data_IF_526153204382
#
_entry.id   IF_526153204382
#
_cell.length_a   1.000
_cell.length_b   1.000
_cell.length_c   1.000
_cell.angle_alpha   90.00
_cell.angle_beta   90.00
_cell.angle_gamma   90.00
#
_symmetry.space_group_name_H-M   'P 1'
#
loop_
_entity.id
_entity.type
_entity.pdbx_description
1 polymer ?
#
# COMPACT_ATOMS: atom_id res chain seq x y z
N UNK A 1 -18.40 23.00 24.44
CA UNK A 1 -17.88 22.82 23.48
C UNK A 1 -17.54 21.18 23.55
N UNK A 2 -18.08 20.40 23.12
CA UNK A 2 -17.46 18.62 23.17
C UNK A 2 -16.75 18.71 22.51
N UNK A 3 -15.33 18.41 22.44
CA UNK A 3 -14.00 18.61 21.66
C UNK A 3 -13.78 16.91 22.53
N UNK A 4 -14.36 15.92 22.11
CA UNK A 4 -13.80 14.53 21.99
C UNK A 4 -12.80 14.24 22.13
N UNK A 5 -11.99 13.33 22.18
CA UNK A 5 -10.88 12.48 22.59
C UNK A 5 -10.44 12.78 20.90
N UNK A 6 -9.46 12.97 20.60
CA UNK A 6 -9.00 12.91 19.36
C UNK A 6 -8.55 11.58 19.45
N UNK A 7 -9.12 10.68 19.27
CA UNK A 7 -9.12 8.98 19.18
C UNK A 7 -7.70 8.90 18.51
N UNK A 8 -7.02 8.25 18.89
CA UNK A 8 -5.50 7.11 18.45
C UNK A 8 -6.19 5.85 17.84
N UNK A 9 -7.01 5.84 16.81
CA UNK A 9 -7.71 5.37 15.89
C UNK A 9 -7.32 5.74 14.24
N UNK A 10 -6.80 4.83 13.52
CA UNK A 10 -6.36 4.61 11.97
C UNK A 10 -7.39 5.15 11.64
N UNK A 11 -7.68 6.13 11.11
CA UNK A 11 -8.16 6.57 10.14
C UNK A 11 -8.66 6.13 8.81
N UNK A 12 -8.85 4.94 8.76
CA UNK A 12 -8.47 4.22 7.06
C UNK A 12 -9.41 5.08 5.98
N UNK A 13 -10.18 6.34 6.20
CA UNK A 13 -11.01 6.56 5.44
C UNK A 13 -10.28 8.19 4.90
N UNK A 14 -9.74 8.95 5.32
CA UNK A 14 -8.65 9.67 5.44
C UNK A 14 -7.94 9.54 4.28
N UNK A 15 -6.51 8.26 5.12
CA UNK A 15 -6.00 8.22 3.98
C UNK A 15 -6.05 7.91 2.17
N UNK A 16 -7.14 6.52 2.27
CA UNK A 16 -8.08 6.65 1.02
C UNK A 16 -7.94 7.40 0.16
N UNK A 17 -8.47 8.88 1.25
CA UNK A 17 -9.30 9.95 0.38
C UNK A 17 -7.94 10.86 -0.48
N UNK A 18 -7.15 10.99 0.92
CA UNK A 18 -5.89 11.33 0.31
C UNK A 18 -5.12 10.94 -0.68
N UNK A 19 -4.88 9.62 -1.35
CA UNK A 19 -4.39 8.81 -2.08
C UNK A 19 -5.30 9.36 -3.36
N UNK A 20 -6.56 9.33 -3.31
CA UNK A 20 -7.57 9.34 -3.98
C UNK A 20 -7.56 11.14 -5.03
N UNK A 21 -7.81 12.07 -4.07
CA UNK A 21 -7.67 13.20 -4.21
C UNK A 21 -6.36 14.06 -4.88
N UNK A 22 -5.27 13.10 -5.17
CA UNK A 22 -3.92 13.69 -5.74
C UNK A 22 -3.22 14.54 -5.50
N UNK A 23 -3.53 14.73 -3.80
CA UNK A 23 -2.71 15.57 -3.02
C UNK A 23 -1.44 15.47 -2.82
N UNK A 24 -0.80 15.35 -3.68
CA UNK A 24 0.75 14.71 -4.24
C UNK A 24 1.75 14.95 -2.54
N UNK A 25 1.54 15.95 -1.89
CA UNK A 25 2.28 16.29 -0.69
C UNK A 25 2.10 15.27 0.44
N UNK A 26 0.51 14.67 0.03
CA UNK A 26 -0.10 14.36 1.59
C UNK A 26 -0.12 12.54 1.63
N UNK A 27 -0.14 12.02 0.23
CA UNK A 27 -0.06 10.62 -0.14
C UNK A 27 1.35 9.94 0.19
N UNK A 28 2.50 10.32 0.14
CA UNK A 28 3.81 9.71 1.64
C UNK A 28 3.91 9.57 2.56
N UNK A 29 3.23 10.73 3.17
CA UNK A 29 2.73 10.59 4.62
C UNK A 29 1.60 9.75 5.12
N UNK A 30 0.55 9.64 4.46
CA UNK A 30 -0.59 8.74 4.44
C UNK A 30 -0.12 7.19 4.63
N UNK A 31 1.10 6.96 3.55
CA UNK A 31 1.71 5.75 3.09
C UNK A 31 2.51 4.94 4.52
N UNK A 32 3.31 6.29 4.97
CA UNK A 32 3.85 5.80 6.06
C UNK A 32 3.15 5.65 7.42
N UNK A 33 2.26 6.69 7.69
CA UNK A 33 1.06 6.44 8.86
C UNK A 33 0.80 4.93 8.37
N UNK A 34 0.12 4.40 7.54
CA UNK A 34 -0.44 3.26 7.05
C UNK A 34 0.67 1.87 7.69
N UNK A 35 1.84 2.02 6.97
CA UNK A 35 3.46 1.11 7.12
C UNK A 35 3.37 1.15 8.73
N UNK A 36 3.38 2.38 9.53
CA UNK A 36 3.63 2.41 10.93
C UNK A 36 2.32 1.75 11.89
N UNK A 37 0.93 1.92 11.19
CA UNK A 37 0.19 1.24 11.81
C UNK A 37 0.11 -0.34 11.52
N UNK A 38 0.44 -0.87 10.68
CA UNK A 38 0.65 -2.24 10.07
C UNK A 38 1.25 -2.93 11.04
N UNK A 39 2.95 -2.10 11.19
CA UNK A 39 4.11 -2.75 12.06
C UNK A 39 3.66 -2.41 13.35
N UNK A 40 2.97 -1.62 13.74
CA UNK A 40 2.84 -1.50 15.01
C UNK A 40 1.74 -2.30 16.17
N UNK A 41 0.20 -2.52 14.59
CA UNK A 41 -0.71 -3.09 15.53
C UNK A 41 -1.09 -4.64 14.66
N UNK A 42 -0.79 -4.68 13.91
CA UNK A 42 -0.35 -5.84 12.84
C UNK A 42 -1.72 -5.95 12.16
N UNK A 43 -2.04 -6.79 11.20
CA UNK A 43 -3.23 -7.49 10.03
C UNK A 43 -4.03 -7.49 10.64
N UNK A 44 -4.58 -7.54 12.09
CA UNK A 44 -5.62 -8.00 13.16
C UNK A 44 -6.71 -6.59 13.15
N UNK A 45 -5.75 -5.50 13.12
CA UNK A 45 -6.48 -4.31 13.46
C UNK A 45 -6.69 -3.37 12.16
N UNK A 46 -5.46 -3.57 11.62
CA UNK A 46 -5.09 -2.88 9.89
C UNK A 46 -5.62 -3.62 9.02
N UNK A 47 -6.80 -3.47 8.55
CA UNK A 47 -7.20 -4.38 7.45
C UNK A 47 -6.48 -4.34 6.52
N UNK A 48 -5.17 -5.72 5.71
CA UNK A 48 -4.45 -5.96 5.06
C UNK A 48 -4.99 -5.53 3.47
N UNK A 49 -6.69 -6.16 3.38
CA UNK A 49 -7.49 -6.13 2.09
C UNK A 49 -7.71 -5.04 1.76
N UNK A 50 -8.14 -3.65 2.54
CA UNK A 50 -8.24 -2.58 1.79
C UNK A 50 -6.72 -1.90 1.46
N UNK A 51 -5.74 -1.97 2.08
CA UNK A 51 -4.87 -1.60 1.74
C UNK A 51 -4.23 -1.77 0.38
N UNK A 52 -4.32 -3.32 -0.26
CA UNK A 52 -3.95 -4.04 -1.50
C UNK A 52 -4.47 -3.36 -2.13
N UNK A 53 -6.19 -3.24 -1.79
CA UNK A 53 -6.85 -2.50 -2.82
C UNK A 53 -5.98 -1.12 -3.72
N UNK A 54 -5.33 -0.40 -2.95
CA UNK A 54 -4.86 0.84 -3.48
C UNK A 54 -3.48 1.07 -3.69
N UNK A 55 -2.98 -0.51 -3.36
CA UNK A 55 -1.30 -0.48 -4.33
C UNK A 55 -1.35 -0.44 -5.47
N UNK A 56 -2.31 -0.73 -6.60
CA UNK A 56 -2.24 -0.69 -7.96
C UNK A 56 -2.52 1.07 -8.38
N UNK A 57 -2.92 1.91 -7.52
CA UNK A 57 -3.41 3.24 -7.87
C UNK A 57 -1.51 3.91 -7.48
N UNK A 58 -1.11 3.69 -6.28
CA UNK A 58 0.05 3.90 -5.55
C UNK A 58 1.23 3.68 -6.66
N UNK A 59 1.38 2.42 -7.12
CA UNK A 59 2.31 2.06 -8.09
C UNK A 59 2.38 2.68 -9.49
N UNK A 60 1.36 3.35 -9.83
CA UNK A 60 0.87 4.13 -11.08
C UNK A 60 0.99 5.34 -10.84
N UNK A 61 1.30 5.48 -9.92
CA UNK A 61 1.64 7.09 -9.48
C UNK A 61 2.70 8.16 -9.71
N UNK A 62 2.30 9.18 -10.75
CA UNK A 62 3.23 10.03 -11.23
C UNK A 62 4.85 10.13 -10.11
N UNK A 63 4.55 10.56 -8.82
CA UNK A 63 5.74 10.59 -7.91
C UNK A 63 6.25 9.42 -7.67
N UNK A 64 7.76 9.61 -7.69
CA UNK A 64 8.93 8.41 -7.66
C UNK A 64 8.26 7.87 -6.22
N UNK A 65 8.50 9.50 -5.22
CA UNK A 65 8.41 9.01 -3.63
C UNK A 65 7.68 8.00 -3.24
N UNK A 66 6.34 8.52 -4.13
CA UNK A 66 5.09 7.68 -3.39
C UNK A 66 5.38 6.05 -3.93
N UNK A 67 5.84 5.85 -5.45
CA UNK A 67 6.12 4.63 -5.51
C UNK A 67 7.13 3.73 -4.58
N UNK A 68 7.75 4.65 -4.07
CA UNK A 68 8.78 4.19 -3.21
C UNK A 68 8.67 3.81 -2.08
N UNK A 69 7.90 4.88 -1.58
CA UNK A 69 7.32 4.18 -0.16
C UNK A 69 5.84 3.16 0.18
N UNK A 70 5.21 2.72 -0.84
CA UNK A 70 4.49 1.91 -1.52
C UNK A 70 5.19 0.42 -1.72
N UNK A 71 6.44 0.58 -2.33
CA UNK A 71 7.19 -0.77 -2.14
C UNK A 71 7.08 -1.20 -0.35
N UNK A 72 7.57 -0.08 -0.16
CA UNK A 72 7.81 -0.43 1.77
C UNK A 72 6.55 -1.01 2.38
N UNK A 73 5.44 -0.35 2.06
CA UNK A 73 4.04 -0.60 2.79
C UNK A 73 3.61 -2.43 1.98
N UNK A 74 4.08 -2.50 1.34
CA UNK A 74 4.26 -3.60 0.24
C UNK A 74 4.51 -5.15 1.18
N UNK A 75 6.11 -4.55 1.41
CA UNK A 75 7.29 -6.03 2.05
C UNK A 75 5.82 -5.91 3.74
N UNK A 76 5.92 -4.65 4.45
CA UNK A 76 5.11 -4.85 5.40
C UNK A 76 4.15 -5.73 5.81
N UNK A 77 3.06 -5.63 4.37
CA UNK A 77 2.08 -6.62 4.09
C UNK A 77 2.55 -7.97 4.11
N UNK A 78 3.70 -8.40 3.08
CA UNK A 78 4.14 -9.83 3.10
C UNK A 78 4.57 -10.17 4.26
N UNK A 79 4.66 -9.83 5.40
CA UNK A 79 5.45 -9.95 6.56
C UNK A 79 4.38 -10.08 7.17
N UNK A 80 3.32 -9.78 7.28
CA UNK A 80 2.03 -9.84 8.32
C UNK A 80 0.74 -11.29 7.89
N UNK A 81 0.63 -10.83 6.23
CA UNK A 81 -0.52 -12.54 5.87
C UNK A 81 0.72 -13.06 4.69
N UNK A 82 1.58 -12.82 4.79
CA UNK A 82 2.32 -13.69 3.98
C UNK A 82 2.39 -13.39 2.49
N UNK A 83 3.70 -13.80 1.63
CA UNK A 83 3.75 -12.97 0.13
C UNK A 83 2.84 -13.68 -1.00
N UNK A 84 2.19 -15.07 -0.77
CA UNK A 84 1.00 -15.68 -1.67
C UNK A 84 -0.25 -14.80 -1.64
N UNK A 85 -1.02 -14.27 -0.54
CA UNK A 85 -1.98 -13.77 -0.24
C UNK A 85 -2.02 -12.45 -0.87
N UNK A 86 -1.01 -11.63 -0.31
CA UNK A 86 -0.15 -10.47 -0.79
C UNK A 86 -0.51 -10.14 -2.54
N UNK A 87 0.08 -10.93 -3.22
CA UNK A 87 0.03 -11.35 -4.62
C UNK A 87 -1.55 -12.03 -5.19
N UNK A 88 -1.86 -12.71 -4.69
CA UNK A 88 -3.08 -12.81 -4.95
C UNK A 88 -4.58 -11.85 -4.91
N UNK A 89 -4.41 -11.52 -4.15
CA UNK A 89 -5.33 -9.89 -4.28
C UNK A 89 -5.09 -8.86 -5.01
N UNK A 90 -3.37 -8.51 -5.39
CA UNK A 90 -2.79 -7.24 -5.85
C UNK A 90 -2.89 -7.62 -7.39
N UNK A 91 -2.67 -9.30 -7.72
CA UNK A 91 -3.04 -9.87 -9.22
C UNK A 91 -4.51 -9.40 -9.40
N UNK A 92 -5.15 -10.05 -8.74
CA UNK A 92 -6.98 -10.13 -9.21
C UNK A 92 -6.83 -8.51 -9.47
N UNK A 93 -6.76 -8.02 -8.39
CA UNK A 93 -7.23 -6.50 -8.62
C UNK A 93 -6.40 -5.27 -9.68
N UNK A 94 -5.06 -5.70 -9.81
CA UNK A 94 -4.63 -4.86 -11.49
C UNK A 94 -4.94 -5.47 -12.49
N UNK A 95 -5.57 -6.97 -12.93
CA UNK A 95 -6.12 -7.67 -13.98
C UNK A 95 -7.36 -6.56 -14.30
N UNK A 96 -8.04 -6.13 -13.43
CA UNK A 96 -8.91 -5.42 -13.02
C UNK A 96 -8.84 -3.58 -14.15
N UNK A 97 -6.92 -3.39 -14.08
CA UNK A 97 -7.17 -1.80 -13.67
C UNK A 97 -5.84 -1.94 -14.84
N UNK A 98 -5.15 -2.66 -15.39
CA UNK A 98 -3.69 -2.83 -16.15
C UNK A 98 -3.81 -4.24 -16.96
N UNK A 99 -3.18 -3.66 -17.90
CA UNK A 99 -2.68 -4.29 -18.80
C UNK A 99 -1.96 -5.92 -18.44
N UNK A 100 -2.09 -7.07 -18.72
CA UNK A 100 -1.34 -8.15 -18.16
C UNK A 100 -0.24 -8.17 -17.93
N UNK A 101 0.53 -7.54 -19.18
CA UNK A 101 2.28 -7.62 -19.63
C UNK A 101 3.15 -7.13 -18.35
N UNK A 102 2.23 -6.21 -17.69
CA UNK A 102 3.05 -5.06 -16.79
C UNK A 102 3.17 -6.06 -15.38
N UNK A 103 1.98 -6.43 -15.25
CA UNK A 103 1.25 -7.37 -14.02
C UNK A 103 2.59 -8.32 -13.57
N UNK A 104 2.85 -9.53 -14.58
CA UNK A 104 4.17 -10.20 -14.62
C UNK A 104 4.99 -9.92 -14.45
N UNK A 105 6.03 -8.53 -14.70
CA UNK A 105 6.80 -8.24 -14.32
C UNK A 105 6.74 -7.41 -13.01
N UNK A 106 6.39 -6.93 -12.38
CA UNK A 106 5.99 -6.37 -11.33
C UNK A 106 5.90 -7.73 -9.97
N UNK A 107 4.84 -8.47 -10.17
CA UNK A 107 5.11 -9.70 -9.50
C UNK A 107 5.83 -10.76 -9.01
N UNK A 108 6.61 -11.05 -10.30
CA UNK A 108 7.62 -11.74 -10.13
C UNK A 108 8.94 -11.40 -9.59
N UNK A 109 9.08 -9.43 -9.69
CA UNK A 109 9.95 -9.24 -8.86
C UNK A 109 9.66 -8.29 -7.57
N UNK A 110 8.38 -8.87 -7.49
CA UNK A 110 8.05 -8.75 -5.60
C UNK A 110 8.04 -10.16 -4.86
N UNK A 111 8.17 -10.91 -5.77
CA UNK A 111 8.64 -12.44 -5.16
C UNK A 111 9.67 -13.00 -5.01
N UNK A 112 10.39 -12.61 -6.20
CA UNK A 112 12.17 -13.05 -6.04
C UNK A 112 12.73 -11.79 -5.17
N UNK A 113 13.70 -12.68 -4.43
CA UNK A 113 14.49 -11.92 -3.49
C UNK A 113 15.36 -10.93 -3.82
N UNK A 114 14.64 -10.07 -4.78
CA UNK A 114 15.72 -8.71 -5.30
C UNK A 114 14.87 -7.45 -4.83
N UNK A 115 14.38 -7.26 -3.88
CA UNK A 115 14.33 -5.89 -3.34
C UNK A 115 15.08 -4.76 -3.99
N UNK A 116 15.84 -5.27 -4.84
CA UNK A 116 16.91 -4.55 -5.36
C UNK A 116 16.34 -4.27 -6.88
N UNK A 117 15.84 -4.80 -7.86
CA UNK A 117 15.48 -4.37 -8.75
C UNK A 117 14.14 -3.59 -8.52
N UNK A 118 13.26 -3.63 -7.64
CA UNK A 118 12.42 -2.68 -7.17
C UNK A 118 13.21 -0.98 -7.14
N UNK A 119 14.57 -0.79 -7.22
CA UNK A 119 15.15 0.63 -6.92
C UNK A 119 15.92 0.86 -8.46
N UNK A 120 15.47 0.25 -9.39
CA UNK A 120 16.32 0.69 -10.88
C UNK A 120 15.27 1.01 -11.54
#
# INVERSE_FOLDING_TARGET
MHLSASESGIDQDAMEKAIKNKVTKAVVPAIDVMFQALSEFGAKIVPPKRILMMLPELFDHQDQNVRASSKGLTLELCRWIGKEPVKSILFEKMQDTMVPSYIGSYCNSMLLDDVSLIFS
#
